data_IF_768318355024
#
_entry.id   IF_768318355024
#
_cell.length_a   1.000
_cell.length_b   1.000
_cell.length_c   1.000
_cell.angle_alpha   90.00
_cell.angle_beta   90.00
_cell.angle_gamma   90.00
#
_symmetry.space_group_name_H-M   'P 1'
#
loop_
_entity.id
_entity.type
_entity.pdbx_description
1 polymer ?
#
# COMPACT_ATOMS: atom_id res chain seq x y z
N UNK A 1 24.35 -10.19 -1.87
CA UNK A 1 23.49 -8.73 -1.92
C UNK A 1 22.21 -8.59 -1.34
N UNK A 2 22.32 -7.47 -0.91
CA UNK A 2 20.87 -7.45 0.31
C UNK A 2 19.90 -6.86 -0.65
N UNK A 3 18.75 -7.73 -0.46
CA UNK A 3 17.38 -6.49 -0.51
C UNK A 3 16.69 -6.12 0.34
N UNK A 4 16.92 -4.63 0.32
CA UNK A 4 15.79 -3.46 1.53
C UNK A 4 14.63 -3.73 0.93
N UNK A 5 14.34 -4.51 2.18
CA UNK A 5 12.45 -3.74 2.36
C UNK A 5 12.43 -4.06 3.31
N UNK A 6 11.39 -2.68 3.69
CA UNK A 6 10.85 -2.16 5.39
C UNK A 6 9.55 -2.64 5.68
N UNK A 7 9.26 -2.92 6.11
CA UNK A 7 7.51 -2.95 6.66
C UNK A 7 7.25 -2.15 7.49
N UNK A 8 6.57 -0.93 6.54
CA UNK A 8 6.10 0.45 6.76
C UNK A 8 5.35 0.15 7.91
N UNK A 9 4.14 -0.91 7.71
CA UNK A 9 2.93 -0.72 8.27
C UNK A 9 2.30 -2.00 8.30
N UNK A 10 1.51 -2.64 9.36
CA UNK A 10 1.37 -4.01 9.44
C UNK A 10 -0.22 -4.06 10.46
N UNK A 11 -0.95 -4.23 10.28
CA UNK A 11 -2.24 -4.71 10.65
C UNK A 11 -2.86 -6.34 10.44
N UNK A 12 -3.92 -6.35 11.49
CA UNK A 12 -4.60 -8.10 10.89
C UNK A 12 -4.82 -8.47 9.43
N UNK A 13 -5.14 -7.17 9.35
CA UNK A 13 -5.50 -7.03 7.51
C UNK A 13 -4.90 -6.90 6.64
N UNK A 14 -3.71 -5.89 7.01
CA UNK A 14 -2.89 -5.48 5.54
C UNK A 14 -1.34 -5.32 6.23
N UNK A 15 -0.49 -5.79 5.23
CA UNK A 15 0.36 -4.86 5.76
C UNK A 15 1.30 -3.97 4.42
N UNK A 16 2.08 -3.27 4.75
CA UNK A 16 2.64 -2.35 3.28
C UNK A 16 4.44 -2.49 3.61
N UNK A 17 4.88 -2.98 2.07
CA UNK A 17 6.37 -3.59 2.52
C UNK A 17 6.85 -1.97 1.40
N UNK A 18 7.94 -1.72 2.07
CA UNK A 18 8.68 -0.71 1.28
C UNK A 18 9.82 -1.00 0.57
N UNK A 19 10.02 -1.24 -0.79
CA UNK A 19 11.25 -1.68 -1.60
C UNK A 19 12.22 0.05 -2.15
N UNK A 20 12.70 0.47 -1.47
CA UNK A 20 13.64 1.43 -1.57
C UNK A 20 14.22 1.41 -2.61
N UNK A 21 15.29 0.59 -3.34
CA UNK A 21 16.09 0.19 -3.95
C UNK A 21 15.03 -0.22 -5.72
N UNK A 22 13.89 -0.16 -5.50
CA UNK A 22 13.08 -0.41 -6.88
C UNK A 22 12.09 1.03 -6.64
N UNK A 23 12.04 1.69 -6.16
CA UNK A 23 11.53 2.80 -5.58
C UNK A 23 9.91 2.79 -5.63
N UNK A 24 9.76 1.75 -4.56
CA UNK A 24 7.93 0.58 -4.68
C UNK A 24 7.81 0.23 -3.42
N UNK A 25 6.53 -0.07 -3.26
CA UNK A 25 5.69 -0.50 -2.20
C UNK A 25 5.21 -1.67 -2.76
N UNK A 26 4.99 -2.75 -1.47
CA UNK A 26 3.95 -4.10 -2.22
C UNK A 26 2.38 -3.66 -0.94
N UNK A 27 1.60 -3.36 -1.36
CA UNK A 27 0.64 -3.90 -0.01
C UNK A 27 0.02 -5.25 -0.33
N UNK A 28 -0.20 -5.88 0.77
CA UNK A 28 -0.79 -7.14 1.18
C UNK A 28 -1.58 -7.12 1.64
N UNK A 29 -2.74 -8.20 1.26
CA UNK A 29 -3.80 -8.28 2.61
C UNK A 29 -3.85 -9.55 2.23
N UNK A 30 -3.69 -10.14 3.45
CA UNK A 30 -3.77 -11.03 4.39
C UNK A 30 -4.72 -11.46 4.38
N UNK A 31 -6.06 -11.15 4.37
CA UNK A 31 -7.39 -12.03 4.74
C UNK A 31 -7.11 -12.64 3.16
N UNK A 32 -6.74 -12.39 2.05
CA UNK A 32 -6.95 -12.74 0.40
C UNK A 32 -5.60 -13.46 0.36
N UNK A 33 -4.60 -12.97 0.76
CA UNK A 33 -3.45 -13.65 0.48
C UNK A 33 -2.69 -13.13 -0.92
N UNK A 34 -3.41 -11.53 -0.92
CA UNK A 34 -2.94 -10.83 -2.56
C UNK A 34 -2.09 -9.97 -1.87
N UNK A 35 -0.91 -9.73 -2.58
CA UNK A 35 -0.20 -8.70 -2.90
C UNK A 35 -0.35 -8.19 -3.94
N UNK A 36 -0.15 -6.53 -4.03
CA UNK A 36 0.19 -5.75 -5.29
C UNK A 36 1.19 -4.92 -5.53
N UNK A 37 2.28 -4.67 -6.15
CA UNK A 37 3.23 -4.41 -5.99
C UNK A 37 3.17 -3.16 -7.05
N UNK A 38 3.59 -2.06 -6.74
CA UNK A 38 3.69 -0.49 -7.61
C UNK A 38 4.85 0.07 -7.40
N UNK A 39 4.98 1.04 -8.42
CA UNK A 39 6.25 1.73 -8.31
C UNK A 39 6.36 3.03 -9.19
N UNK A 40 7.24 3.71 -9.44
CA UNK A 40 6.63 5.03 -9.86
C UNK A 40 6.33 5.55 -9.42
N UNK A 41 5.72 6.57 -10.24
CA UNK A 41 4.71 7.53 -9.83
C UNK A 41 3.74 6.97 -9.44
N UNK A 42 2.38 5.65 -9.32
CA UNK A 42 2.05 5.29 -8.23
C UNK A 42 1.93 5.46 -7.03
N UNK A 43 3.58 4.29 -6.78
CA UNK A 43 4.11 4.52 -5.46
C UNK A 43 4.51 5.54 -5.00
N UNK A 44 4.84 6.80 -5.51
CA UNK A 44 4.94 8.18 -5.36
C UNK A 44 3.19 9.18 -4.54
N UNK A 45 2.24 8.42 -5.36
CA UNK A 45 0.97 8.66 -4.89
C UNK A 45 0.83 8.07 -3.57
N UNK A 46 1.09 6.45 -3.74
CA UNK A 46 0.35 5.77 -2.61
C UNK A 46 1.49 6.20 -1.24
N UNK A 47 2.63 6.35 -1.40
CA UNK A 47 3.23 7.36 0.13
C UNK A 47 2.81 8.54 0.74
N UNK A 48 2.36 9.46 -0.75
CA UNK A 48 1.86 10.99 0.16
C UNK A 48 -0.05 10.55 0.57
N UNK A 49 -0.24 9.87 -0.11
CA UNK A 49 -1.94 9.43 0.27
C UNK A 49 -2.23 8.61 1.80
N UNK A 50 -0.94 7.70 1.71
CA UNK A 50 -0.74 7.22 3.01
C UNK A 50 -0.40 8.12 4.29
N UNK A 51 0.87 8.84 3.80
CA UNK A 51 0.94 9.81 4.68
C UNK A 51 -0.08 10.66 5.11
N UNK A 52 -1.35 11.20 4.46
CA UNK A 52 -2.34 12.25 4.44
C UNK A 52 -3.14 10.92 5.18
N UNK A 53 -3.53 10.16 5.13
CA UNK A 53 -4.04 9.22 5.80
C UNK A 53 -3.86 9.16 7.35
N UNK A 54 -2.62 9.01 7.41
CA UNK A 54 -1.97 8.45 8.55
C UNK A 54 -2.06 10.02 9.55
N UNK A 55 -2.08 11.12 9.02
CA UNK A 55 -1.96 12.41 9.87
C UNK A 55 -3.35 12.66 9.76
N UNK A 56 -4.58 12.04 9.19
CA UNK A 56 -5.57 12.42 9.21
C UNK A 56 -6.39 11.62 10.68
N UNK A 57 -6.01 10.46 10.77
CA UNK A 57 -6.07 9.64 11.31
C UNK A 57 -5.10 8.44 11.69
N UNK A 58 -4.77 8.13 12.71
CA UNK A 58 -3.76 7.00 13.05
C UNK A 58 -3.97 6.08 13.45
N UNK A 59 -5.39 5.72 13.71
CA UNK A 59 -5.70 4.54 14.21
C UNK A 59 -5.50 3.29 13.40
N UNK A 60 -5.51 2.50 13.57
CA UNK A 60 -5.07 1.13 12.70
C UNK A 60 -6.34 0.97 12.10
N UNK A 61 -7.76 1.09 12.42
CA UNK A 61 -8.95 1.13 11.88
C UNK A 61 -9.04 2.00 10.30
N UNK A 62 -8.52 3.36 10.63
CA UNK A 62 -8.69 4.40 10.01
C UNK A 62 -7.39 4.00 8.49
N UNK A 63 -6.40 3.34 9.25
CA UNK A 63 -5.15 3.18 8.13
C UNK A 63 -5.90 2.16 6.83
N UNK A 64 -6.48 1.25 7.81
CA UNK A 64 -6.81 -0.40 7.16
C UNK A 64 -7.93 0.21 6.28
N UNK A 65 -8.81 1.16 6.74
CA UNK A 65 -9.54 1.91 5.52
C UNK A 65 -9.08 2.38 4.05
N UNK A 66 -8.55 3.32 4.64
CA UNK A 66 -7.50 3.46 3.42
C UNK A 66 -6.98 2.88 2.81
N UNK A 67 -6.52 2.21 3.27
CA UNK A 67 -5.40 0.58 2.73
C UNK A 67 -6.74 -0.59 1.71
N UNK A 68 -7.81 -0.33 2.28
CA UNK A 68 -9.07 -1.25 1.37
C UNK A 68 -9.46 -0.09 0.43
N UNK A 69 -9.32 1.03 0.50
CA UNK A 69 -9.87 1.75 -0.94
C UNK A 69 -8.90 2.02 -1.89
N UNK A 70 -7.68 1.95 -1.50
CA UNK A 70 -6.71 1.70 -2.67
C UNK A 70 -6.75 0.73 -3.23
N UNK A 71 -6.59 -0.59 -2.42
CA UNK A 71 -6.80 -1.35 -2.96
C UNK A 71 -7.39 -2.06 -3.90
N UNK A 72 -8.84 -1.34 -3.81
CA UNK A 72 -9.84 -1.73 -4.77
C UNK A 72 -9.66 -0.64 -6.14
N UNK A 73 -8.86 0.50 -5.95
CA UNK A 73 -8.69 1.00 -6.87
C UNK A 73 -7.52 0.58 -7.68
N UNK A 74 -7.06 -0.67 -7.41
CA UNK A 74 -5.87 -1.27 -8.18
C UNK A 74 -6.75 -2.03 -8.44
N UNK A 75 -7.01 -2.89 -7.89
CA UNK A 75 -7.63 -4.10 -7.90
C UNK A 75 -8.61 -4.07 -9.41
N UNK A 76 -9.36 -3.02 -9.49
CA UNK A 76 -10.51 -2.97 -10.43
C UNK A 76 -9.57 -2.87 -12.28
N UNK A 77 -10.18 -4.22 -13.05
CA UNK A 77 -9.89 -3.64 -14.37
C UNK A 77 -9.95 -2.32 -15.10
N UNK A 78 -8.61 -2.14 -16.00
CA UNK A 78 -8.26 -0.56 -16.68
C UNK A 78 -10.13 -0.96 -17.46
N UNK A 79 -10.86 -0.03 -17.14
CA UNK A 79 -11.48 0.34 -18.01
C UNK A 79 -11.66 1.41 -19.03
N UNK A 80 -11.11 1.04 -20.06
CA UNK A 80 -10.95 2.12 -21.41
C UNK A 80 -12.11 2.61 -22.25
N UNK A 81 -12.12 3.81 -21.92
CA UNK A 81 -13.29 4.53 -22.52
C UNK A 81 -12.73 5.08 -23.95
#
# INVERSE_FOLDING_TARGET
METNMNVIYASDNYYVVEYPAQHGYELVDKRSSRGTFFQGDVADRFANSLQAAVTEDASVEGVDEFLGSFDVQLDQPLVIH
#
